data_IF_802286733966
#
_entry.id   IF_802286733966
#
_cell.length_a   1.000
_cell.length_b   1.000
_cell.length_c   1.000
_cell.angle_alpha   90.00
_cell.angle_beta   90.00
_cell.angle_gamma   90.00
#
_symmetry.space_group_name_H-M   'P 1'
#
loop_
_entity.id
_entity.type
_entity.pdbx_description
1 polymer ?
#
# COMPACT_ATOMS: atom_id res chain seq x y z
N UNK A 1 56.67 50.53 3.92
CA UNK A 1 57.29 49.10 3.55
C UNK A 1 56.72 48.08 4.70
N UNK A 2 55.33 47.67 3.91
CA UNK A 2 54.87 46.95 4.76
C UNK A 2 54.79 45.75 4.11
N UNK A 3 54.85 44.45 4.45
CA UNK A 3 55.59 43.40 3.55
C UNK A 3 54.29 42.13 4.05
N UNK A 4 53.28 41.77 3.17
CA UNK A 4 52.44 40.98 3.37
C UNK A 4 53.03 39.08 2.82
N UNK A 5 53.07 38.67 4.11
CA UNK A 5 53.88 37.36 4.24
C UNK A 5 52.16 36.64 3.79
N UNK A 6 52.27 35.44 2.85
CA UNK A 6 51.21 34.84 2.35
C UNK A 6 52.15 33.34 3.20
N UNK A 7 50.99 32.54 3.78
CA UNK A 7 51.34 31.12 3.63
C UNK A 7 49.87 30.36 4.24
N UNK A 8 49.33 29.99 2.87
CA UNK A 8 48.59 29.28 3.18
C UNK A 8 48.32 27.26 2.68
N UNK A 9 48.67 26.97 3.52
CA UNK A 9 49.56 25.69 3.76
C UNK A 9 47.98 25.09 4.44
N UNK A 10 46.98 24.52 4.13
CA UNK A 10 46.11 23.66 4.76
C UNK A 10 46.64 22.36 5.22
N UNK A 11 46.70 21.92 6.13
CA UNK A 11 47.69 20.81 6.66
C UNK A 11 46.34 19.62 5.90
N UNK A 12 46.93 18.54 5.17
CA UNK A 12 46.45 17.41 4.41
C UNK A 12 45.70 16.70 5.52
N UNK A 13 46.05 16.95 6.90
CA UNK A 13 45.50 16.09 8.18
C UNK A 13 43.59 16.96 8.22
N UNK A 14 43.58 18.38 7.95
CA UNK A 14 42.73 18.85 8.50
C UNK A 14 41.56 18.34 7.11
N UNK A 15 42.13 18.25 5.65
CA UNK A 15 41.42 17.60 4.62
C UNK A 15 40.63 16.45 4.95
N UNK A 16 41.68 15.64 5.34
CA UNK A 16 40.93 14.06 5.78
C UNK A 16 39.79 14.00 6.73
N UNK A 17 40.11 14.75 7.81
CA UNK A 17 39.65 14.73 8.99
C UNK A 17 37.92 15.45 8.79
N UNK A 18 37.79 16.40 7.64
CA UNK A 18 36.52 16.94 7.29
C UNK A 18 35.94 16.06 6.41
N UNK A 19 36.56 15.08 5.43
CA UNK A 19 36.15 14.28 4.75
C UNK A 19 35.27 13.17 5.61
N UNK A 20 36.07 12.49 6.82
CA UNK A 20 35.47 11.16 7.21
C UNK A 20 34.45 11.62 8.34
N UNK A 21 34.61 13.04 8.69
CA UNK A 21 33.05 13.46 9.42
C UNK A 21 31.97 13.68 7.89
N UNK A 22 32.49 14.67 7.21
CA UNK A 22 31.12 14.76 6.02
C UNK A 22 30.54 13.14 5.57
N UNK A 23 31.22 12.08 5.43
CA UNK A 23 31.01 10.81 4.79
C UNK A 23 30.20 9.70 6.33
N UNK A 24 30.52 10.45 7.60
CA UNK A 24 29.41 9.79 8.71
C UNK A 24 28.33 10.27 8.60
N UNK A 25 27.63 12.05 7.95
CA UNK A 25 26.94 12.55 8.16
C UNK A 25 26.40 12.26 6.47
N UNK A 26 26.15 11.28 5.70
CA UNK A 26 25.83 10.88 4.71
C UNK A 26 24.38 10.37 5.16
N UNK A 27 23.05 10.79 5.27
CA UNK A 27 21.84 10.17 5.64
C UNK A 27 21.97 8.49 4.63
N UNK A 28 21.93 7.70 5.92
CA UNK A 28 21.76 6.48 5.51
C UNK A 28 20.22 6.42 4.37
N UNK A 29 20.05 6.45 3.66
CA UNK A 29 18.71 5.72 2.49
C UNK A 29 18.80 4.55 3.22
N UNK A 30 17.46 4.38 4.58
CA UNK A 30 17.14 3.30 4.83
C UNK A 30 16.36 2.61 3.55
N UNK A 31 16.56 1.31 3.66
CA UNK A 31 16.09 0.91 2.84
C UNK A 31 14.34 0.84 2.95
N UNK A 32 13.66 1.22 1.88
CA UNK A 32 11.93 1.12 2.69
C UNK A 32 12.05 -0.37 2.90
N UNK A 33 11.06 -0.49 4.34
CA UNK A 33 10.76 -1.98 4.69
C UNK A 33 9.69 -2.46 3.74
N UNK A 34 9.00 -1.92 3.10
CA UNK A 34 8.52 -2.52 2.20
C UNK A 34 8.76 -2.61 0.61
N UNK A 35 7.96 -3.60 0.15
CA UNK A 35 8.30 -4.34 -1.24
C UNK A 35 7.42 -2.87 -2.34
N UNK A 36 8.64 -2.49 -3.08
CA UNK A 36 8.55 -1.56 -4.20
C UNK A 36 8.50 -2.38 -5.24
N UNK A 37 7.43 -2.48 -5.96
CA UNK A 37 6.88 -3.12 -7.04
C UNK A 37 6.38 -2.12 -8.25
N UNK A 38 6.74 -2.42 -9.56
CA UNK A 38 6.51 -2.18 -10.82
C UNK A 38 5.04 -2.03 -11.26
N UNK A 39 4.48 -0.99 -12.37
CA UNK A 39 3.34 -1.08 -12.44
C UNK A 39 2.50 -2.23 -13.46
N UNK A 40 3.35 -3.10 -13.57
CA UNK A 40 3.28 -4.53 -13.95
C UNK A 40 4.17 -5.50 -13.84
N UNK A 41 3.58 -6.80 -13.69
CA UNK A 41 4.46 -7.83 -13.23
C UNK A 41 3.70 -9.42 -12.79
N UNK A 42 4.35 -9.99 -11.86
CA UNK A 42 3.56 -11.47 -11.77
C UNK A 42 3.55 -11.45 -10.22
N UNK A 43 2.36 -12.22 -9.90
CA UNK A 43 2.06 -11.91 -8.57
C UNK A 43 1.73 -13.75 -8.46
N UNK A 44 1.32 -14.22 -6.96
CA UNK A 44 0.18 -14.95 -6.91
C UNK A 44 -1.39 -14.66 -6.87
N UNK A 45 -2.20 -15.54 -6.68
CA UNK A 45 -3.71 -15.14 -6.26
C UNK A 45 -3.95 -16.29 -5.51
N UNK A 46 -4.85 -16.22 -4.55
CA UNK A 46 -5.73 -16.72 -3.36
C UNK A 46 -7.39 -16.14 -3.48
N UNK A 47 -7.83 -16.97 -2.61
CA UNK A 47 -9.07 -16.08 -2.50
C UNK A 47 -9.31 -16.55 -0.88
N UNK A 48 -10.47 -15.19 -0.42
CA UNK A 48 -11.29 -15.68 1.13
C UNK A 48 -12.53 -15.28 0.67
N UNK A 49 -13.05 -15.25 1.69
CA UNK A 49 -14.31 -15.18 2.08
C UNK A 49 -14.29 -13.55 2.65
N UNK A 50 -15.15 -12.31 2.33
CA UNK A 50 -14.92 -11.16 2.98
C UNK A 50 -16.54 -10.96 2.51
N UNK A 51 -17.34 -11.08 4.05
CA UNK A 51 -18.96 -10.68 4.20
C UNK A 51 -19.02 -9.46 3.52
N UNK A 52 -20.65 -9.06 3.15
CA UNK A 52 -20.79 -7.68 1.94
C UNK A 52 -21.31 -6.89 3.21
N UNK A 53 -20.44 -5.79 3.02
CA UNK A 53 -20.51 -4.84 3.71
C UNK A 53 -19.76 -4.59 5.05
N UNK A 54 -18.69 -5.44 4.93
CA UNK A 54 -17.19 -4.94 5.48
C UNK A 54 -16.26 -3.93 5.93
N UNK A 55 -15.84 -3.56 6.48
CA UNK A 55 -14.90 -2.36 6.74
C UNK A 55 -13.56 -2.84 7.15
N UNK A 56 -12.68 -3.49 5.60
CA UNK A 56 -11.79 -4.12 5.66
C UNK A 56 -10.54 -3.16 6.28
N UNK A 57 -9.34 -3.66 6.34
CA UNK A 57 -7.85 -2.82 6.78
C UNK A 57 -7.81 -1.64 6.17
N UNK A 58 -8.48 -0.82 5.23
CA UNK A 58 -8.35 0.19 4.12
C UNK A 58 -8.99 1.12 4.74
N UNK A 59 -10.48 0.95 5.28
CA UNK A 59 -11.29 1.68 6.37
C UNK A 59 -12.30 2.42 5.16
N UNK A 60 -12.43 1.39 4.04
CA UNK A 60 -12.89 2.02 2.91
C UNK A 60 -14.36 1.85 2.86
N UNK A 61 -15.42 2.51 2.11
CA UNK A 61 -16.94 2.38 2.55
C UNK A 61 -17.28 1.11 2.67
N UNK A 62 -18.64 0.73 3.20
CA UNK A 62 -18.90 -0.88 3.14
C UNK A 62 -19.84 -1.58 1.95
N UNK A 63 -19.80 -0.45 1.07
CA UNK A 63 -20.40 -1.16 -0.53
C UNK A 63 -19.34 -0.58 -1.20
N UNK A 64 -17.89 -0.71 -0.85
CA UNK A 64 -17.11 -1.11 -1.15
C UNK A 64 -16.52 -2.89 -1.78
N UNK A 65 -17.49 -3.19 -0.87
CA UNK A 65 -17.59 -5.14 -0.78
C UNK A 65 -18.66 -5.58 -1.94
N UNK A 66 -19.45 -4.92 -2.38
CA UNK A 66 -20.57 -5.18 -2.98
C UNK A 66 -19.55 -5.57 -4.95
N UNK A 67 -18.49 -5.23 -5.22
CA UNK A 67 -17.58 -4.68 -6.30
C UNK A 67 -15.95 -5.77 -5.85
N UNK A 68 -15.62 -5.93 -6.83
CA UNK A 68 -14.60 -6.98 -7.10
C UNK A 68 -13.16 -6.06 -6.11
N UNK A 69 -12.65 -6.64 -4.76
CA UNK A 69 -11.76 -6.44 -4.26
C UNK A 69 -10.66 -7.54 -3.82
N UNK A 70 -9.27 -7.07 -3.12
CA UNK A 70 -9.10 -7.99 -2.75
C UNK A 70 -7.83 -7.30 -1.86
N UNK A 71 -7.24 -8.28 -1.07
CA UNK A 71 -6.18 -7.94 0.24
C UNK A 71 -5.00 -8.37 -0.09
N UNK A 72 -3.90 -7.29 -0.31
CA UNK A 72 -2.62 -7.28 -0.68
C UNK A 72 -1.64 -7.79 0.54
N UNK A 73 -0.25 -8.70 0.13
CA UNK A 73 0.66 -8.91 0.97
C UNK A 73 1.12 -7.84 1.97
N UNK A 74 0.87 -7.72 3.27
CA UNK A 74 1.57 -6.75 4.05
C UNK A 74 2.80 -6.24 3.58
N UNK A 75 3.88 -6.21 3.16
CA UNK A 75 5.04 -6.48 2.43
C UNK A 75 4.99 -4.89 1.35
N UNK A 76 3.85 -5.63 0.26
CA UNK A 76 3.32 -4.60 -1.17
C UNK A 76 2.22 -4.06 -0.91
N UNK A 77 1.71 -4.39 0.42
CA UNK A 77 0.48 -3.29 0.99
C UNK A 77 0.89 -1.69 1.88
N UNK A 78 2.27 -1.93 2.45
CA UNK A 78 3.07 -1.09 3.24
C UNK A 78 2.35 -0.63 4.40
N UNK A 79 2.26 -1.51 5.10
CA UNK A 79 1.18 -1.20 6.61
C UNK A 79 0.96 -2.74 7.18
N UNK A 80 0.98 -2.85 8.60
CA UNK A 80 1.38 -3.49 9.29
C UNK A 80 0.05 -3.35 10.44
N UNK A 81 -0.81 -2.75 10.36
CA UNK A 81 -1.94 -1.94 11.48
C UNK A 81 -2.60 -0.94 11.10
N UNK A 82 -3.00 -1.06 10.19
CA UNK A 82 -4.31 -0.38 9.22
C UNK A 82 -4.12 0.08 8.12
N UNK A 83 -3.84 0.36 7.11
CA UNK A 83 -4.12 1.17 5.74
C UNK A 83 -2.52 1.00 5.50
N UNK A 84 -2.26 1.11 3.91
CA UNK A 84 -0.91 1.34 3.77
C UNK A 84 -1.09 1.91 2.30
N UNK A 85 0.00 2.09 1.56
CA UNK A 85 0.04 2.91 0.63
C UNK A 85 -0.88 2.26 -1.16
N UNK A 86 -0.80 1.22 -0.91
CA UNK A 86 -1.70 0.31 -1.37
C UNK A 86 -3.16 0.22 -1.78
N UNK A 87 -3.76 1.21 -0.45
CA UNK A 87 -5.16 1.28 -0.32
C UNK A 87 -5.54 2.02 -1.09
N UNK A 88 -6.53 1.25 -2.07
CA UNK A 88 -7.25 2.12 -2.78
C UNK A 88 -7.22 1.89 -4.24
N UNK A 89 -5.52 1.71 -4.52
CA UNK A 89 -5.20 0.97 -5.66
C UNK A 89 -6.00 0.41 -6.57
N UNK A 90 -5.99 0.30 -8.15
CA UNK A 90 -7.21 -0.76 -8.92
C UNK A 90 -6.04 -1.35 -9.64
N UNK A 91 -5.71 -2.92 -9.56
CA UNK A 91 -5.25 -3.52 -10.50
C UNK A 91 -5.78 -4.05 -11.67
N UNK A 92 -5.72 -4.73 -12.64
CA UNK A 92 -6.34 -5.41 -13.81
C UNK A 92 -5.47 -6.90 -13.17
N UNK A 93 -6.41 -7.99 -12.68
CA UNK A 93 -5.36 -9.24 -12.53
C UNK A 93 -5.89 -10.81 -12.87
N UNK A 94 -4.67 -11.34 -14.33
CA UNK A 94 -5.41 -11.94 -14.82
C UNK A 94 -4.80 -13.45 -14.35
N UNK A 95 -5.29 -14.61 -14.44
CA UNK A 95 -4.94 -15.73 -14.14
C UNK A 95 -4.27 -16.81 -15.64
N UNK A 96 -3.18 -17.34 -15.12
CA UNK A 96 -2.13 -18.03 -15.80
C UNK A 96 -2.14 -19.39 -15.62
N UNK A 97 -1.86 -19.98 -14.63
CA UNK A 97 -2.01 -20.93 -14.32
C UNK A 97 -2.14 -21.80 -12.34
N UNK A 98 -3.15 -22.97 -12.47
CA UNK A 98 -2.84 -23.45 -11.26
C UNK A 98 -1.89 -24.03 -11.12
N UNK A 99 -0.65 -23.11 -10.33
CA UNK A 99 0.89 -24.16 -10.56
C UNK A 99 1.19 -25.04 -9.54
N UNK A 100 0.20 -25.18 -8.67
CA UNK A 100 -0.09 -26.17 -7.48
C UNK A 100 -0.86 -27.56 -7.80
N UNK A 101 -1.72 -27.58 -8.98
CA UNK A 101 -1.95 -29.01 -9.51
C UNK A 101 -1.32 -29.79 -10.00
N UNK A 102 -2.16 -30.70 -10.04
CA UNK A 102 -0.82 -31.89 -10.62
C UNK A 102 -1.70 -32.92 -11.58
N UNK A 103 -1.22 -32.70 -12.89
CA UNK A 103 -0.52 -31.91 -13.50
C UNK A 103 -0.95 -30.23 -13.19
N UNK A 104 0.13 -29.76 -13.69
CA UNK A 104 -0.41 -28.09 -13.82
C UNK A 104 -1.46 -27.91 -14.61
N UNK A 105 -2.17 -27.07 -14.03
CA UNK A 105 -3.70 -26.65 -14.65
C UNK A 105 -3.62 -25.35 -15.68
N UNK A 106 -3.79 -25.52 -16.77
CA UNK A 106 -3.67 -23.76 -17.49
C UNK A 106 -5.14 -23.89 -18.09
N UNK A 107 -5.66 -23.02 -17.99
CA UNK A 107 -7.00 -22.43 -18.09
C UNK A 107 -7.31 -22.54 -19.43
N UNK A 108 -8.05 -22.57 -20.08
CA UNK A 108 -8.87 -22.56 -21.80
C UNK A 108 -8.98 -21.02 -22.09
N UNK A 109 -9.59 -20.35 -21.14
CA UNK A 109 -10.04 -19.38 -21.30
C UNK A 109 -9.16 -18.42 -20.26
N UNK A 110 -8.66 -17.09 -20.78
CA UNK A 110 -8.08 -16.28 -20.13
C UNK A 110 -8.97 -15.42 -19.26
N UNK A 111 -9.14 -15.43 -17.89
CA UNK A 111 -10.16 -14.77 -17.11
C UNK A 111 -9.32 -13.50 -16.28
N UNK A 112 -9.98 -12.62 -16.52
CA UNK A 112 -9.50 -10.80 -15.53
C UNK A 112 -10.09 -10.33 -15.00
N UNK A 113 -10.04 -9.50 -14.03
CA UNK A 113 -10.54 -8.79 -12.75
C UNK A 113 -10.02 -8.06 -12.40
N UNK A 114 -10.90 -6.76 -12.44
CA UNK A 114 -9.80 -5.25 -12.20
C UNK A 114 -10.72 -5.14 -10.45
N UNK A 115 -9.37 -5.47 -9.58
CA UNK A 115 -9.88 -4.96 -8.40
C UNK A 115 -9.76 -3.97 -7.67
N UNK A 116 -10.19 -3.41 -6.54
CA UNK A 116 -9.56 -2.24 -5.77
C UNK A 116 -9.06 -3.21 -4.03
N UNK A 117 -7.72 -3.06 -4.42
CA UNK A 117 -7.60 -3.09 -2.84
C UNK A 117 -7.63 -2.55 -1.48
N UNK A 118 -8.38 -3.13 -0.96
CA UNK A 118 -9.54 -2.59 0.43
C UNK A 118 -8.95 -3.51 2.05
N UNK A 119 -7.94 -4.14 1.57
CA UNK A 119 -7.68 -4.98 2.83
C UNK A 119 -6.19 -5.73 2.50
N UNK A 120 -5.57 -6.28 3.87
CA UNK A 120 -4.70 -6.70 4.10
C UNK A 120 -4.52 -8.37 4.12
N UNK A 121 -3.24 -8.73 3.57
CA UNK A 121 -2.99 -10.06 3.90
C UNK A 121 -1.98 -9.88 4.89
N UNK A 122 -2.23 -10.40 6.48
CA UNK A 122 -1.30 -10.34 6.84
C UNK A 122 0.22 -10.78 6.78
N UNK A 123 1.66 -10.52 7.22
CA UNK A 123 2.66 -11.19 7.11
C UNK A 123 2.83 -12.33 7.81
N UNK A 124 2.63 -13.83 7.25
CA UNK A 124 2.59 -15.35 7.84
C UNK A 124 3.68 -15.52 8.05
N UNK A 125 4.31 -17.06 8.62
CA UNK A 125 5.51 -17.23 8.21
C UNK A 125 5.50 -18.47 7.48
N UNK A 126 4.23 -19.16 6.34
CA UNK A 126 4.49 -19.29 5.69
C UNK A 126 3.54 -19.39 4.52
N UNK A 127 3.52 -19.71 3.77
CA UNK A 127 2.25 -19.50 2.38
C UNK A 127 2.25 -18.54 1.53
N UNK A 128 1.69 -17.49 1.20
CA UNK A 128 1.26 -16.86 -0.08
C UNK A 128 1.52 -15.46 0.47
N UNK A 129 0.82 -14.81 1.45
CA UNK A 129 1.57 -13.22 2.25
C UNK A 129 2.86 -13.17 2.94
N UNK A 130 3.81 -14.19 2.94
CA UNK A 130 4.97 -14.28 3.62
C UNK A 130 6.09 -13.78 2.96
N UNK A 131 5.91 -12.98 1.60
CA UNK A 131 6.96 -12.55 0.86
C UNK A 131 7.60 -11.15 1.77
N UNK A 132 8.48 -11.05 1.62
CA UNK A 132 9.54 -9.97 2.25
C UNK A 132 10.48 -9.39 1.20
N UNK A 133 10.97 -8.09 1.44
CA UNK A 133 12.08 -7.57 1.14
C UNK A 133 13.44 -8.61 0.23
N UNK A 134 13.52 -9.65 1.52
CA UNK A 134 14.60 -10.67 1.73
C UNK A 134 14.42 -12.11 0.36
N UNK A 135 12.75 -12.03 0.73
CA UNK A 135 12.68 -13.33 -0.68
C UNK A 135 11.25 -13.36 -0.90
N UNK A 136 10.97 -13.79 -2.14
CA UNK A 136 9.35 -14.48 -2.47
C UNK A 136 8.55 -15.72 -1.25
N UNK A 137 7.46 -15.45 -1.61
CA UNK A 137 5.99 -15.90 -1.23
C UNK A 137 6.68 -17.82 -1.50
N UNK A 138 5.53 -18.50 -1.39
CA UNK A 138 5.85 -20.00 -1.44
C UNK A 138 5.81 -20.23 -2.84
N UNK A 139 5.18 -19.63 -3.40
CA UNK A 139 4.90 -19.69 -5.35
C UNK A 139 5.74 -18.84 -5.85
N UNK A 140 6.88 -18.45 -5.30
CA UNK A 140 8.21 -17.80 -5.63
C UNK A 140 7.26 -16.74 -6.38
N UNK A 141 6.92 -15.83 -5.42
CA UNK A 141 6.28 -14.16 -6.03
C UNK A 141 6.03 -13.13 -4.89
N UNK A 142 6.77 -12.13 -5.43
CA UNK A 142 6.64 -10.91 -3.80
C UNK A 142 5.72 -10.54 -3.72
N UNK A 143 4.73 -10.29 -4.58
CA UNK A 143 3.46 -10.14 -4.37
C UNK A 143 2.22 -11.05 -4.27
N UNK A 144 0.93 -10.81 -3.51
CA UNK A 144 0.23 -12.16 -3.79
C UNK A 144 -1.05 -11.19 -3.23
N UNK A 145 -2.26 -11.21 -4.03
CA UNK A 145 -3.55 -10.42 -4.08
C UNK A 145 -4.18 -11.55 -3.25
N UNK A 146 -4.87 -11.97 -1.92
CA UNK A 146 -6.33 -12.38 -1.88
C UNK A 146 -7.27 -11.90 -2.03
N UNK A 147 -7.90 -12.43 -3.13
CA UNK A 147 -9.28 -12.21 -3.98
C UNK A 147 -10.57 -12.36 -2.97
N UNK A 148 -11.04 -11.29 -2.84
CA UNK A 148 -12.34 -11.31 -1.87
C UNK A 148 -13.60 -12.18 -2.86
N UNK A 149 -13.47 -13.24 -2.41
CA UNK A 149 -14.46 -14.39 -3.60
C UNK A 149 -15.15 -15.72 -2.52
N UNK A 150 -16.29 -16.23 -2.65
CA UNK A 150 -17.32 -15.62 -3.81
C UNK A 150 -17.55 -14.29 -3.71
N UNK A 151 -17.90 -13.70 -4.68
CA UNK A 151 -18.49 -12.24 -4.32
C UNK A 151 -19.64 -12.22 -5.47
N UNK A 152 -20.88 -11.22 -5.48
CA UNK A 152 -22.07 -10.54 -6.23
C UNK A 152 -21.45 -10.44 -7.56
N UNK A 153 -19.97 -9.47 -7.56
CA UNK A 153 -19.88 -9.38 -8.24
C UNK A 153 -18.73 -9.76 -9.58
N UNK A 154 -18.61 -10.84 -8.92
CA UNK A 154 -17.65 -11.31 -9.81
C UNK A 154 -18.03 -13.37 -10.25
N UNK A 155 -17.84 -13.28 -11.13
CA UNK A 155 -18.51 -14.68 -11.68
C UNK A 155 -18.44 -15.92 -11.11
N UNK A 156 -18.82 -16.52 -10.78
CA UNK A 156 -19.01 -18.36 -9.88
C UNK A 156 -17.55 -19.06 -10.44
N UNK A 157 -17.77 -18.60 -11.89
CA UNK A 157 -16.70 -19.22 -13.40
C UNK A 157 -15.31 -18.73 -13.34
N UNK A 158 -15.19 -17.77 -12.41
CA UNK A 158 -14.23 -17.09 -12.15
C UNK A 158 -12.72 -17.47 -12.00
N UNK A 159 -12.78 -18.41 -10.98
CA UNK A 159 -11.80 -19.72 -10.89
C UNK A 159 -12.00 -21.23 -11.99
N UNK A 160 -12.07 -21.32 -12.92
CA UNK A 160 -11.99 -22.41 -13.92
C UNK A 160 -11.18 -23.54 -13.17
N UNK A 161 -12.47 -24.58 -13.62
CA UNK A 161 -11.56 -26.04 -13.36
C UNK A 161 -11.85 -27.06 -14.06
N UNK A 162 -11.42 -28.19 -14.28
CA UNK A 162 -11.70 -29.79 -14.69
C UNK A 162 -11.90 -30.45 -13.70
N UNK A 163 -13.42 -30.79 -12.97
CA UNK A 163 -13.28 -31.33 -12.10
C UNK A 163 -13.52 -32.97 -12.62
N UNK A 164 -13.78 -33.13 -13.63
CA UNK A 164 -13.61 -34.66 -14.37
C UNK A 164 -12.32 -35.10 -14.03
N UNK A 165 -11.08 -33.98 -14.06
CA UNK A 165 -10.06 -35.09 -14.53
C UNK A 165 -8.95 -34.30 -13.54
N UNK A 166 -9.52 -33.52 -12.00
CA UNK A 166 -8.60 -33.55 -11.04
C UNK A 166 -9.13 -33.47 -9.85
N UNK A 167 -10.70 -33.74 -9.67
CA UNK A 167 -11.49 -34.36 -8.51
C UNK A 167 -11.75 -33.30 -7.94
N UNK A 168 -11.76 -32.24 -8.62
CA UNK A 168 -11.94 -30.82 -7.54
C UNK A 168 -12.52 -29.37 -8.64
N UNK A 169 -12.93 -28.58 -7.92
CA UNK A 169 -13.10 -27.48 -8.37
C UNK A 169 -12.46 -26.39 -8.25
N UNK A 170 -11.77 -26.44 -7.05
CA UNK A 170 -10.77 -25.12 -6.48
C UNK A 170 -9.49 -25.60 -6.58
N UNK A 171 -8.32 -25.20 -6.72
CA UNK A 171 -7.24 -25.29 -6.76
C UNK A 171 -6.25 -23.95 -5.47
N UNK A 172 -7.27 -23.24 -5.18
CA UNK A 172 -6.31 -22.77 -4.15
C UNK A 172 -5.85 -21.52 -4.22
N UNK A 173 -4.45 -21.59 -5.36
CA UNK A 173 -3.56 -21.01 -5.65
C UNK A 173 -3.36 -20.78 -7.02
N UNK A 174 -2.99 -19.60 -7.67
CA UNK A 174 -1.94 -19.20 -8.76
C UNK A 174 -1.60 -17.99 -9.60
N UNK A 175 -1.15 -18.39 -10.44
CA UNK A 175 -0.16 -17.66 -10.78
C UNK A 175 -0.82 -16.35 -11.72
N UNK A 176 -0.44 -15.05 -11.55
CA UNK A 176 -1.46 -14.29 -12.53
C UNK A 176 -0.53 -13.30 -12.80
N UNK A 177 -0.60 -12.67 -13.59
CA UNK A 177 -0.07 -11.18 -13.90
C UNK A 177 -0.91 -10.23 -13.61
N UNK A 178 -0.30 -9.16 -13.05
CA UNK A 178 -1.16 -7.71 -12.79
C UNK A 178 -0.39 -6.78 -13.50
N UNK A 179 -1.77 -5.52 -13.55
CA UNK A 179 -1.63 -4.28 -14.54
C UNK A 179 -2.21 -3.28 -13.11
N UNK A 180 -1.32 -2.22 -12.88
CA UNK A 180 -1.74 -1.38 -11.96
C UNK A 180 -2.33 -0.48 -12.99
N UNK A 181 -4.17 -0.43 -13.08
CA UNK A 181 -4.83 0.75 -13.74
C UNK A 181 -5.20 1.69 -13.05
N UNK A 182 -5.88 2.63 -13.74
CA UNK A 182 -7.07 3.94 -13.22
C UNK A 182 -8.29 3.19 -12.44
N UNK A 183 -9.03 2.92 -11.09
CA UNK A 183 -9.49 2.61 -10.74
C UNK A 183 -11.12 3.31 -11.26
N UNK A 184 -11.29 4.29 -12.33
CA UNK A 184 -11.87 4.35 -13.63
C UNK A 184 -12.44 2.79 -14.32
N UNK A 185 -11.24 1.87 -14.27
CA UNK A 185 -11.92 0.59 -14.83
C UNK A 185 -12.58 -0.29 -13.83
N UNK A 186 -12.72 0.13 -12.36
CA UNK A 186 -12.97 -0.98 -11.38
C UNK A 186 -14.63 -0.99 -11.62
N UNK A 187 -15.33 -1.64 -10.84
CA UNK A 187 -16.64 -1.86 -11.63
C UNK A 187 -17.24 -1.31 -10.38
N UNK A 188 -16.87 -0.63 -9.41
CA UNK A 188 -17.41 0.16 -8.45
C UNK A 188 -17.50 1.65 -8.56
N UNK A 189 -16.60 2.46 -9.72
CA UNK A 189 -16.12 3.60 -9.95
C UNK A 189 -17.10 4.41 -9.87
N UNK A 190 -18.34 4.03 -10.58
CA UNK A 190 -19.43 4.80 -10.73
C UNK A 190 -20.65 5.09 -9.30
N UNK A 191 -19.87 4.07 -8.52
CA UNK A 191 -21.32 4.26 -7.25
C UNK A 191 -20.87 5.07 -6.19
N UNK A 192 -20.78 5.82 -5.92
CA UNK A 192 -20.69 7.09 -5.04
C UNK A 192 -20.49 6.06 -3.63
N UNK A 193 -21.31 5.53 -3.28
CA UNK A 193 -21.21 5.12 -1.76
C UNK A 193 -20.31 3.86 -2.03
N UNK A 194 -19.40 3.61 -2.95
CA UNK A 194 -18.39 2.54 -3.20
C UNK A 194 -16.89 3.41 -3.02
N UNK A 195 -17.21 3.88 -3.11
CA UNK A 195 -16.32 5.13 -2.99
C UNK A 195 -15.70 6.01 -2.04
N UNK A 196 -14.09 6.17 -1.44
CA UNK A 196 -13.97 7.26 -0.33
C UNK A 196 -13.71 5.90 0.84
N UNK A 197 -13.39 6.40 2.02
CA UNK A 197 -13.22 6.09 3.39
C UNK A 197 -14.63 5.85 4.10
N UNK A 198 -14.82 5.25 5.29
CA UNK A 198 -15.31 5.26 6.46
C UNK A 198 -15.52 6.67 7.08
N UNK A 199 -16.51 7.52 7.13
CA UNK A 199 -16.43 8.78 7.80
C UNK A 199 -16.51 8.68 9.28
N UNK A 200 -16.93 8.07 10.37
CA UNK A 200 -16.77 7.57 11.69
C UNK A 200 -15.67 6.73 11.83
N UNK A 201 -14.47 6.65 11.11
CA UNK A 201 -13.51 6.05 11.36
C UNK A 201 -12.27 6.94 11.59
N UNK A 202 -12.29 7.87 10.29
CA UNK A 202 -11.39 9.67 10.83
C UNK A 202 -10.18 9.72 10.53
N UNK A 203 -9.47 9.59 10.94
CA UNK A 203 -8.02 9.15 10.92
C UNK A 203 -7.75 7.72 10.59
N UNK A 204 -8.26 6.85 11.16
CA UNK A 204 -7.86 5.50 11.33
C UNK A 204 -8.82 5.00 10.21
N UNK A 205 -8.78 5.70 8.99
CA UNK A 205 -9.58 5.19 7.62
C UNK A 205 -8.46 5.92 6.39
N UNK A 206 -8.28 5.13 5.44
CA UNK A 206 -7.49 5.98 4.12
C UNK A 206 -8.05 5.16 2.87
N UNK A 207 -8.81 5.40 1.70
CA UNK A 207 -9.11 4.58 0.36
C UNK A 207 -9.83 5.77 -0.48
N UNK A 208 -8.53 6.07 -1.02
CA UNK A 208 -9.01 6.98 -2.25
C UNK A 208 -9.69 6.48 -3.30
N UNK A 209 -10.19 7.33 -4.01
CA UNK A 209 -11.46 6.66 -4.80
C UNK A 209 -10.25 6.23 -6.56
N UNK A 210 -8.91 6.83 -6.61
CA UNK A 210 -8.42 7.07 -7.50
C UNK A 210 -6.83 7.31 -7.49
N UNK A 211 -6.12 6.86 -6.79
CA UNK A 211 -4.65 7.06 -6.66
C UNK A 211 -3.72 6.99 -7.63
N UNK A 212 -3.00 7.79 -7.99
CA UNK A 212 -1.91 8.30 -8.89
C UNK A 212 -0.63 7.78 -8.34
N UNK A 213 -0.26 7.46 -7.28
CA UNK A 213 0.90 6.72 -6.82
C UNK A 213 1.70 8.61 -6.26
N UNK A 214 0.86 9.53 -6.53
CA UNK A 214 1.34 10.63 -5.69
C UNK A 214 0.90 10.95 -4.16
N UNK A 215 1.90 11.43 -3.21
CA UNK A 215 1.92 11.42 -1.92
C UNK A 215 0.54 11.99 -1.66
N UNK A 216 0.05 12.85 -2.29
CA UNK A 216 -0.89 13.70 -2.15
C UNK A 216 -2.53 13.03 -2.02
N UNK A 217 -2.48 11.70 -2.76
CA UNK A 217 -3.51 11.48 -3.32
C UNK A 217 -3.52 9.68 -2.96
N UNK A 218 -2.56 9.18 -2.57
CA UNK A 218 -1.89 7.84 -1.88
C UNK A 218 -2.03 7.72 -0.47
N UNK A 219 -2.25 6.98 -0.09
CA UNK A 219 -2.43 6.43 1.65
C UNK A 219 -0.94 6.74 2.15
N UNK A 220 -0.80 7.30 3.13
CA UNK A 220 0.81 7.19 3.84
C UNK A 220 1.08 5.60 4.55
N UNK A 221 1.98 5.48 4.69
CA UNK A 221 2.35 4.10 5.34
C UNK A 221 2.27 3.99 6.85
N UNK A 222 1.69 2.67 7.59
CA UNK A 222 1.47 3.00 8.90
C UNK A 222 2.02 1.46 9.49
N UNK A 223 3.46 1.73 9.59
CA UNK A 223 4.34 0.88 10.58
C UNK A 223 4.24 1.36 11.78
N UNK A 224 4.95 0.71 13.15
CA UNK A 224 5.08 0.52 14.15
C UNK A 224 6.07 1.72 14.64
N UNK A 225 7.01 2.28 13.15
CA UNK A 225 7.62 3.17 13.30
C UNK A 225 6.89 4.70 12.60
N UNK A 226 6.21 4.81 11.85
CA UNK A 226 5.16 6.15 11.43
C UNK A 226 4.30 6.71 11.82
N UNK A 227 3.60 6.71 13.11
CA UNK A 227 2.81 7.70 14.42
C UNK A 227 1.65 7.88 13.02
N UNK A 228 0.23 9.35 13.44
CA UNK A 228 -0.70 8.74 13.20
C UNK A 228 -1.09 9.57 11.98
N UNK A 229 -2.38 9.02 11.12
CA UNK A 229 -2.59 9.92 10.17
C UNK A 229 -3.14 11.16 9.48
N UNK A 230 -2.54 11.63 8.11
CA UNK A 230 -3.23 12.53 7.57
C UNK A 230 -4.69 12.12 7.21
N UNK A 231 -5.66 13.34 7.18
CA UNK A 231 -7.20 13.71 6.79
C UNK A 231 -7.17 13.53 4.83
N UNK A 232 -7.92 12.15 4.52
CA UNK A 232 -8.17 11.63 3.27
C UNK A 232 -10.12 12.56 3.05
N UNK A 233 -10.59 12.88 4.13
CA UNK A 233 -12.12 13.09 3.97
C UNK A 233 -12.14 14.05 2.81
N UNK A 234 -13.41 13.40 1.22
CA UNK A 234 -13.86 14.35 0.10
C UNK A 234 -15.03 14.66 0.81
N UNK A 235 -15.22 15.83 1.74
CA UNK A 235 -16.74 16.78 1.83
C UNK A 235 -16.05 17.65 2.83
N UNK A 236 -15.85 18.70 2.97
CA UNK A 236 -16.28 20.33 3.11
C UNK A 236 -16.34 19.96 4.35
N UNK A 237 -15.24 20.75 4.91
CA UNK A 237 -14.99 22.54 5.76
C UNK A 237 -13.38 22.39 6.10
N UNK A 238 -12.98 23.68 5.77
CA UNK A 238 -11.45 24.13 5.86
C UNK A 238 -11.85 25.17 7.29
N UNK A 239 -11.61 23.95 8.67
CA UNK A 239 -11.11 24.72 9.45
C UNK A 239 -9.57 24.99 9.63
N UNK A 240 -9.34 26.29 8.81
CA UNK A 240 -8.27 26.90 9.17
C UNK A 240 -8.14 27.70 10.40
N UNK A 241 -7.90 26.33 10.85
CA UNK A 241 -6.47 26.33 12.66
C UNK A 241 -5.24 26.94 12.35
N UNK A 242 -5.03 28.29 11.83
CA UNK A 242 -3.80 28.92 11.92
C UNK A 242 -4.14 30.08 13.28
N UNK A 243 -3.55 28.94 14.38
CA UNK A 243 -3.33 29.38 15.52
C UNK A 243 -1.89 29.65 15.20
N UNK A 244 -1.46 30.72 15.16
CA UNK A 244 0.12 31.16 15.15
C UNK A 244 0.70 30.96 16.22
N UNK A 245 1.57 30.49 16.43
CA UNK A 245 2.66 29.97 17.38
C UNK A 245 3.33 32.04 18.07
N UNK A 246 2.92 33.03 17.49
CA UNK A 246 3.47 33.75 17.57
C UNK A 246 2.38 34.59 18.71
N UNK A 247 1.27 33.91 19.03
CA UNK A 247 0.36 34.22 19.79
C UNK A 247 0.42 34.08 20.93
N UNK A 248 1.04 32.84 21.12
CA UNK A 248 1.61 32.14 22.74
C UNK A 248 2.66 32.82 22.95
N UNK A 249 3.30 32.82 22.20
CA UNK A 249 4.96 33.72 22.63
C UNK A 249 4.48 35.42 23.55
N UNK A 250 3.73 35.85 22.77
CA UNK A 250 3.10 37.17 23.30
C UNK A 250 2.48 37.24 24.35
N UNK A 251 1.56 36.27 24.75
CA UNK A 251 0.87 36.33 25.91
C UNK A 251 2.10 35.70 27.15
N UNK A 252 2.88 34.91 26.51
CA UNK A 252 4.11 34.59 27.87
C UNK A 252 4.53 35.80 28.07
N UNK A 253 5.12 36.67 27.25
CA UNK A 253 6.26 37.52 27.58
C UNK A 253 5.56 38.69 28.65
N UNK A 254 3.98 39.36 28.38
CA UNK A 254 2.94 39.73 28.88
C UNK A 254 2.62 39.79 30.59
N UNK A 255 2.52 38.58 30.99
CA UNK A 255 2.76 37.48 32.40
C UNK A 255 4.33 38.20 33.05
N UNK A 256 5.01 37.97 32.37
CA UNK A 256 6.68 38.04 32.98
C UNK A 256 6.99 39.88 33.54
N UNK A 257 6.09 40.62 32.94
CA UNK A 257 5.91 42.48 33.78
C UNK A 257 4.88 42.34 34.56
N UNK A 258 4.40 41.33 35.12
CA UNK A 258 3.17 41.27 36.49
C UNK A 258 3.73 40.82 37.69
N UNK A 259 5.19 40.24 37.46
CA UNK A 259 5.82 39.71 38.39
C UNK A 259 7.27 40.19 38.80
#
# INVERSE_FOLDING_TARGET
MLSCSNSNTTPLSQILSFILTFLSFLPRIWASAWIDYSPDGYATMTHYTLPENFIAACGCTPSSTDHPTAAMNQMAYGSSTSYGPACGQCFNLTLLDAFTANPRFYPNVTKSVVVKVTDLCPLSSSGWCNATTHGPNAGGNYLNFDLAWPSSSIPDDFFPSDEAFYGFTDFGVWNISYQSVSCTNWQGWNQAAALGSVASLGYSACCPDDPTGNPNDTCPSYSDDNGIPPDTQTSGCIFSSSVSLLVVLLAVSLISYLF
#
